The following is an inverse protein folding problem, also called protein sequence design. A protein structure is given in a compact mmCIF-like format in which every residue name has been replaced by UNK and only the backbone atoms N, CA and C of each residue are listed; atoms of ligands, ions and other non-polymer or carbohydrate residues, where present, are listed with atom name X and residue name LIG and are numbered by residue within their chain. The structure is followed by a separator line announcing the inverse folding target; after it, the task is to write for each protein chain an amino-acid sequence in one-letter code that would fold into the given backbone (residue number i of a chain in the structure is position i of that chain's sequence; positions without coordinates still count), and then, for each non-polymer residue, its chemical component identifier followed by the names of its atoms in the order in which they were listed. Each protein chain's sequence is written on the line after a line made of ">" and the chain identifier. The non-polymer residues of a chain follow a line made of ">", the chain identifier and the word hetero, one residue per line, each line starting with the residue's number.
data_IF_095610289703
#
_entry.id   IF_095610289703
#
_cell.length_a   1.000
_cell.length_b   1.000
_cell.length_c   1.000
_cell.angle_alpha   90.00
_cell.angle_beta   90.00
_cell.angle_gamma   90.00
#
_symmetry.space_group_name_H-M   'P 1'
#
loop_
_entity.id
_entity.type
_entity.pdbx_description
1 polymer ?
#
# COMPACT_ATOMS: atom_id res chain seq x y z
N UNK A 1 -13.56 -1.83 20.11
CA UNK A 1 -12.40 -3.11 19.26
C UNK A 1 -11.18 -2.17 18.00
N UNK A 2 -10.55 -2.67 17.27
CA UNK A 2 -9.56 -1.71 16.78
C UNK A 2 -9.45 -2.49 15.24
N UNK A 3 -10.07 -2.03 14.27
CA UNK A 3 -9.83 -2.08 12.96
C UNK A 3 -8.94 -1.15 12.15
N UNK A 4 -7.39 -1.90 11.65
CA UNK A 4 -6.22 -1.35 10.65
C UNK A 4 -7.25 -1.67 9.15
N UNK A 5 -6.92 -0.32 8.36
CA UNK A 5 -7.05 -1.12 6.75
C UNK A 5 -5.60 -0.21 6.21
N UNK A 6 -4.80 -0.93 5.38
CA UNK A 6 -4.50 -0.13 4.49
C UNK A 6 -5.38 0.30 3.21
N UNK A 7 -4.81 1.32 2.69
CA UNK A 7 -5.64 2.16 1.96
C UNK A 7 -5.56 1.53 0.67
N UNK A 8 -4.80 1.35 -0.42
CA UNK A 8 -4.60 1.28 -1.89
C UNK A 8 -4.85 -0.62 -1.90
N UNK A 9 -5.90 -0.68 -2.59
CA UNK A 9 -6.40 -1.68 -2.57
C UNK A 9 -7.72 -2.00 -1.67
N UNK A 10 -7.67 -1.88 -0.32
CA UNK A 10 -8.94 -1.86 0.75
C UNK A 10 -9.92 -0.91 0.59
N UNK A 11 -9.32 0.09 0.18
CA UNK A 11 -10.32 1.14 0.46
C UNK A 11 -10.03 2.65 -0.86
N UNK A 12 -9.29 2.66 -1.65
CA UNK A 12 -9.60 2.90 -2.44
C UNK A 12 -8.69 2.18 -3.59
N UNK A 13 -9.38 2.00 -4.94
CA UNK A 13 -8.63 1.25 -6.38
C UNK A 13 -7.54 2.03 -6.69
N UNK A 14 -7.52 3.35 -6.64
CA UNK A 14 -6.33 3.98 -7.00
C UNK A 14 -4.77 3.62 -6.76
N UNK A 15 -4.10 3.61 -7.38
CA UNK A 15 -2.57 4.13 -7.04
C UNK A 15 -2.37 4.80 -7.21
N UNK A 16 -2.21 6.08 -5.78
CA UNK A 16 -2.32 7.49 -6.57
C UNK A 16 -0.60 7.78 -6.85
N UNK A 17 0.26 7.05 -6.59
CA UNK A 17 1.61 7.68 -7.15
C UNK A 17 1.77 7.29 -8.77
N UNK A 18 1.00 5.97 -9.03
CA UNK A 18 0.93 5.77 -10.20
C UNK A 18 0.40 7.03 -11.06
N UNK A 19 -0.86 7.23 -10.45
CA UNK A 19 -1.93 8.26 -11.29
C UNK A 19 -1.46 9.85 -11.13
N UNK A 20 -0.16 9.81 -10.31
CA UNK A 20 0.38 11.48 -10.37
C UNK A 20 1.54 11.14 -11.18
N UNK A 21 2.15 10.22 -11.51
CA UNK A 21 2.82 9.98 -12.56
C UNK A 21 2.25 10.18 -13.88
N UNK A 22 1.28 10.01 -14.13
CA UNK A 22 0.29 9.91 -15.39
C UNK A 22 -0.03 11.09 -15.71
N UNK A 23 0.70 12.23 -15.04
CA UNK A 23 1.13 13.70 -15.13
C UNK A 23 2.32 14.13 -16.44
N UNK A 24 2.85 12.93 -16.02
CA UNK A 24 4.55 13.32 -16.51
C UNK A 24 4.37 12.88 -18.16
N UNK A 25 4.89 13.16 -19.07
CA UNK A 25 5.17 12.64 -20.49
C UNK A 25 6.02 11.44 -20.73
N UNK A 26 5.32 10.62 -20.90
CA UNK A 26 6.02 9.00 -20.65
C UNK A 26 6.06 8.68 -19.05
N UNK A 27 5.54 9.19 -17.82
CA UNK A 27 5.91 8.93 -16.18
C UNK A 27 5.19 7.36 -16.01
N UNK A 28 4.05 6.96 -16.44
CA UNK A 28 3.50 5.66 -16.61
C UNK A 28 4.78 4.39 -16.97
N UNK A 29 5.49 4.89 -17.98
CA UNK A 29 6.43 4.18 -18.64
C UNK A 29 7.93 4.08 -17.36
N UNK A 30 8.02 4.97 -16.82
CA UNK A 30 9.28 5.44 -15.70
C UNK A 30 8.47 5.05 -14.46
N UNK A 31 7.48 4.72 -14.11
CA UNK A 31 7.02 4.54 -12.79
C UNK A 31 7.11 3.04 -12.56
N UNK A 32 6.19 2.23 -13.92
CA UNK A 32 6.49 0.46 -13.94
C UNK A 32 7.86 0.33 -14.05
N UNK A 33 9.09 1.12 -14.40
CA UNK A 33 10.19 0.74 -14.50
C UNK A 33 11.10 0.90 -13.09
N UNK A 34 10.37 2.44 -12.16
CA UNK A 34 11.01 2.36 -11.04
C UNK A 34 10.41 1.29 -10.01
N UNK A 35 8.82 0.92 -10.11
CA UNK A 35 8.04 0.04 -8.81
C UNK A 35 8.61 -1.37 -9.83
N UNK A 36 9.28 -1.74 -10.50
CA UNK A 36 9.77 -2.95 -10.76
C UNK A 36 11.23 -3.00 -10.41
N UNK A 37 12.13 -2.04 -10.18
CA UNK A 37 13.25 -1.94 -9.28
C UNK A 37 13.04 -2.11 -7.96
N UNK A 38 11.86 -1.44 -7.37
CA UNK A 38 11.46 -1.41 -5.52
C UNK A 38 11.25 -3.07 -5.64
N UNK A 39 11.00 -3.74 -6.12
CA UNK A 39 10.71 -5.17 -6.43
C UNK A 39 11.58 -6.18 -6.38
N UNK A 40 12.48 -5.50 -7.25
CA UNK A 40 13.90 -6.54 -7.50
C UNK A 40 14.78 -6.03 -5.90
N UNK A 41 14.72 -4.92 -5.51
CA UNK A 41 15.37 -4.48 -4.24
C UNK A 41 14.69 -5.17 -2.92
N UNK A 42 13.68 -5.52 -3.17
CA UNK A 42 13.01 -6.19 -1.81
C UNK A 42 13.14 -8.00 -2.05
N UNK A 43 12.87 -8.79 -3.22
CA UNK A 43 13.16 -9.67 -3.24
C UNK A 43 14.92 -9.94 -3.15
N UNK A 44 16.17 -9.34 -2.81
CA UNK A 44 17.26 -9.10 -2.90
C UNK A 44 17.42 -9.33 -1.23
N UNK A 45 16.07 -8.70 -0.26
CA UNK A 45 16.28 -8.37 1.51
C UNK A 45 17.34 -7.51 1.35
N UNK A 46 17.59 -6.24 0.33
CA UNK A 46 18.48 -4.96 1.02
C UNK A 46 18.39 -4.51 1.86
N UNK A 47 20.16 -4.90 2.79
CA UNK A 47 20.25 -3.86 3.95
C UNK A 47 19.21 -2.76 4.11
N UNK A 48 18.81 -2.32 4.92
CA UNK A 48 17.95 -1.07 4.93
C UNK A 48 17.13 -0.76 3.95
N UNK A 49 16.44 -1.60 3.03
CA UNK A 49 15.31 -0.71 2.57
C UNK A 49 13.97 -1.83 2.48
N UNK A 50 13.11 -1.18 2.76
CA UNK A 50 11.61 -1.69 3.34
C UNK A 50 10.82 -1.59 1.93
N UNK A 51 10.09 -2.95 1.61
CA UNK A 51 8.78 -2.71 0.51
C UNK A 51 7.88 -1.66 0.28
N UNK A 52 7.67 -0.92 -1.13
CA UNK A 52 7.06 0.18 -0.70
C UNK A 52 7.58 1.03 -1.33
N UNK A 53 9.03 1.48 -0.98
CA UNK A 53 10.10 2.14 -1.23
C UNK A 53 9.93 2.87 -2.50
N UNK A 54 9.13 2.46 -3.22
CA UNK A 54 8.58 3.04 -4.82
C UNK A 54 8.18 4.31 -4.58
N UNK A 55 7.32 4.94 -3.54
CA UNK A 55 6.58 6.04 -3.39
C UNK A 55 8.24 7.03 -3.06
N UNK A 56 8.98 6.95 -2.43
CA UNK A 56 10.53 7.54 -2.48
C UNK A 56 10.94 7.65 -3.76
N UNK A 57 11.42 6.52 -4.27
CA UNK A 57 12.14 6.72 -5.33
C UNK A 57 11.59 7.56 -6.56
N UNK A 58 10.12 7.42 -6.82
CA UNK A 58 9.56 8.54 -8.03
C UNK A 58 9.68 10.03 -7.43
N UNK A 59 9.71 10.26 -6.23
CA UNK A 59 9.78 11.61 -6.12
C UNK A 59 11.20 12.88 -6.61
N UNK A 60 12.39 12.33 -6.83
CA UNK A 60 13.22 12.91 -7.81
C UNK A 60 12.78 13.29 -8.96
N UNK A 61 11.99 12.34 -10.15
CA UNK A 61 11.33 12.54 -11.00
C UNK A 61 10.35 13.39 -11.00
N UNK A 62 9.14 13.20 -9.76
CA UNK A 62 8.41 14.27 -9.66
C UNK A 62 9.09 15.93 -9.53
N UNK A 63 9.67 15.91 -9.03
CA UNK A 63 10.85 17.06 -8.80
C UNK A 63 11.15 17.93 -10.11
N UNK A 64 11.42 17.14 -10.78
CA UNK A 64 12.21 17.50 -12.06
C UNK A 64 11.17 17.73 -13.34
N UNK A 65 10.13 17.32 -12.80
CA UNK A 65 8.65 17.21 -13.52
C UNK A 65 7.81 18.60 -13.13
N UNK A 66 8.58 19.95 -12.15
CA UNK A 66 7.79 20.69 -11.48
C UNK A 66 6.55 20.26 -10.78
N UNK A 67 6.13 18.72 -10.77
CA UNK A 67 5.01 18.39 -10.10
C UNK A 67 5.25 18.91 -8.43
N UNK A 68 3.60 19.70 -8.11
CA UNK A 68 3.24 20.18 -6.88
C UNK A 68 2.42 19.49 -5.86
N UNK A 69 2.76 19.53 -4.57
CA UNK A 69 1.89 18.81 -3.73
C UNK A 69 0.55 19.12 -3.86
N UNK A 70 0.01 20.00 -4.65
CA UNK A 70 -1.01 20.68 -4.77
C UNK A 70 -1.78 19.82 -6.12
N UNK A 71 -0.61 19.38 -7.21
CA UNK A 71 -1.04 18.33 -8.00
C UNK A 71 -1.12 17.26 -7.60
N UNK A 72 -0.70 16.56 -6.59
CA UNK A 72 -1.00 15.30 -5.89
C UNK A 72 -2.38 15.32 -5.32
N UNK A 73 -2.98 16.23 -4.91
CA UNK A 73 -3.84 16.76 -3.98
C UNK A 73 -4.81 16.92 -5.00
N UNK A 74 -4.66 17.32 -6.04
CA UNK A 74 -6.00 16.56 -7.22
C UNK A 74 -6.19 15.89 -8.07
N UNK A 75 -5.34 15.02 -7.94
CA UNK A 75 -5.30 13.43 -8.56
C UNK A 75 -6.38 13.22 -7.29
N UNK A 76 -5.51 13.34 -6.43
CA UNK A 76 -6.43 12.46 -4.97
C UNK A 76 -7.53 12.36 -4.79
N UNK A 77 -8.35 14.06 -5.52
CA UNK A 77 -9.77 14.32 -4.72
C UNK A 77 -10.82 13.56 -6.36
N UNK A 78 -9.68 12.93 -7.07
CA UNK A 78 -10.46 12.40 -8.23
C UNK A 78 -10.79 11.15 -7.64
N UNK A 79 -9.84 10.53 -6.59
CA UNK A 79 -10.12 9.40 -6.49
C UNK A 79 -11.22 8.39 -6.06
N UNK A 80 -11.55 7.45 -6.58
CA UNK A 80 -12.91 6.90 -6.07
C UNK A 80 -12.63 6.03 -4.59
N UNK A 81 -13.36 5.52 -3.86
CA UNK A 81 -13.63 4.42 -2.44
C UNK A 81 -14.28 2.99 -3.26
N UNK A 82 -13.51 2.16 -2.55
CA UNK A 82 -14.26 0.64 -2.92
C UNK A 82 -15.63 1.14 -2.76
N UNK A 83 -16.75 -0.05 -3.71
CA UNK A 83 -17.66 -0.15 -2.99
C UNK A 83 -18.11 -0.50 -1.66
N UNK A 84 -19.24 0.01 -0.97
CA UNK A 84 -19.14 -0.44 0.57
C UNK A 84 -18.05 -0.49 1.62
N UNK A 85 -17.13 0.18 0.88
CA UNK A 85 -16.22 0.78 1.75
C UNK A 85 -16.52 1.82 3.56
N UNK A 86 -17.44 2.72 2.54
CA UNK A 86 -18.29 4.04 3.21
C UNK A 86 -18.99 3.44 4.23
N UNK A 87 -19.98 2.78 3.76
CA UNK A 87 -20.72 1.90 4.10
C UNK A 87 -20.35 1.01 5.72
N UNK A 88 -19.33 0.32 5.18
CA UNK A 88 -18.47 -0.87 6.25
C UNK A 88 -17.77 0.11 7.31
N UNK A 89 -17.06 1.11 7.33
CA UNK A 89 -16.03 2.31 8.23
C UNK A 89 -17.27 2.89 9.18
N UNK A 90 -18.54 3.34 8.63
CA UNK A 90 -19.71 3.82 9.52
C UNK A 90 -19.94 3.12 10.35
N UNK A 91 -20.92 1.76 9.71
CA UNK A 91 -21.17 0.70 10.40
C UNK A 91 -20.57 0.13 11.67
N UNK A 92 -18.59 -0.01 11.40
CA UNK A 92 -17.83 0.13 12.36
C UNK A 92 -17.62 0.63 13.63
N UNK A 93 -17.96 2.41 12.98
CA UNK A 93 -17.57 3.66 13.81
C UNK A 93 -18.91 3.15 15.24
N UNK A 94 -20.18 3.30 14.09
CA UNK A 94 -21.19 3.00 15.06
C UNK A 94 -21.41 1.72 16.26
N UNK A 95 -20.80 0.83 16.25
CA UNK A 95 -19.92 -0.27 16.47
C UNK A 95 -18.97 -0.06 17.70
N UNK A 96 -18.64 0.94 17.71
CA UNK A 96 -17.33 1.52 18.91
C UNK A 96 -16.39 1.20 18.63
N UNK A 97 -16.10 0.76 17.22
CA UNK A 97 -14.74 0.29 16.54
C UNK A 97 -13.78 1.62 16.11
N UNK A 98 -12.54 1.37 16.77
CA UNK A 98 -11.69 2.56 16.12
C UNK A 98 -10.87 2.20 14.81
N UNK A 99 -11.56 3.28 13.92
CA UNK A 99 -10.86 2.36 12.68
C UNK A 99 -9.49 3.89 12.39
N UNK A 100 -8.53 2.82 11.99
CA UNK A 100 -7.42 3.54 11.85
C UNK A 100 -7.13 2.94 10.20
N UNK A 101 -6.08 3.84 9.36
CA UNK A 101 -5.09 3.98 8.38
C UNK A 101 -3.99 3.94 8.01
N UNK A 102 -3.36 2.89 7.72
CA UNK A 102 -1.71 3.36 7.59
C UNK A 102 -1.49 2.68 6.09
N UNK A 103 -0.92 3.35 5.31
CA UNK A 103 -0.67 3.35 3.87
C UNK A 103 0.21 3.88 3.51
N UNK A 104 1.19 3.41 2.18
CA UNK A 104 1.88 3.83 1.96
C UNK A 104 2.00 5.44 1.40
N UNK A 105 0.99 5.52 0.96
CA UNK A 105 0.41 6.84 0.12
C UNK A 105 1.00 7.91 0.71
N UNK A 106 1.19 9.45 -0.30
CA UNK A 106 1.73 10.51 0.33
C UNK A 106 0.80 11.18 1.13
N UNK A 107 1.01 12.04 2.24
CA UNK A 107 -0.25 12.28 3.17
C UNK A 107 -1.64 12.80 2.19
N UNK A 108 -0.78 13.67 1.55
CA UNK A 108 -1.92 14.66 0.60
C UNK A 108 -3.01 13.44 0.24
N UNK A 109 -2.49 12.29 -0.18
CA UNK A 109 -3.28 11.32 -0.76
C UNK A 109 -4.23 10.58 0.40
N UNK A 110 -3.86 10.02 1.58
CA UNK A 110 -4.43 9.73 2.65
C UNK A 110 -5.10 10.22 3.69
N UNK A 111 -5.25 11.38 3.70
CA UNK A 111 -5.93 12.73 4.28
C UNK A 111 -7.00 12.67 3.66
N UNK A 112 -7.23 12.79 2.32
CA UNK A 112 -8.05 13.15 1.49
C UNK A 112 -9.22 12.12 1.42
N UNK A 113 -8.62 10.58 1.53
CA UNK A 113 -9.51 9.23 1.49
C UNK A 113 -9.78 9.15 2.61
N UNK A 114 -9.24 9.52 4.07
CA UNK A 114 -9.72 9.09 5.22
C UNK A 114 -10.79 10.27 5.64
N UNK A 115 -10.31 11.94 5.01
CA UNK A 115 -11.39 12.55 4.72
C UNK A 115 -13.52 12.14 4.35
N UNK A 116 -13.18 11.52 2.85
CA UNK A 116 -14.57 10.83 2.44
C UNK A 116 -14.56 9.66 3.00
N UNK A 117 -14.08 8.98 4.11
CA UNK A 117 -14.34 7.92 4.87
C UNK A 117 -15.28 8.09 6.35
N UNK A 118 -14.74 9.45 6.54
CA UNK A 118 -14.57 10.45 7.82
C UNK A 118 -13.94 9.47 8.91
N UNK A 119 -12.91 9.17 8.65
CA UNK A 119 -12.27 8.90 9.31
C UNK A 119 -11.36 9.91 9.99
N UNK A 120 -10.93 9.81 11.45
CA UNK A 120 -10.23 11.17 11.98
C UNK A 120 -9.00 11.49 11.66
N UNK A 121 -7.96 12.25 10.97
CA UNK A 121 -6.66 12.70 10.82
C UNK A 121 -5.88 12.19 11.42
N UNK A 122 -6.12 12.06 13.13
CA UNK A 122 -4.99 11.20 14.06
C UNK A 122 -5.24 9.96 13.93
N UNK A 123 -6.27 9.24 12.85
CA UNK A 123 -6.02 7.69 13.12
C UNK A 123 -5.55 7.63 11.97
N UNK A 124 -4.67 8.23 11.07
CA UNK A 124 -4.27 8.22 9.71
C UNK A 124 -2.72 8.04 10.14
N UNK A 125 -1.59 7.31 9.47
CA UNK A 125 -0.31 7.04 9.53
C UNK A 125 -0.16 6.93 7.79
N UNK A 126 1.11 7.71 7.34
CA UNK A 126 0.97 7.74 6.07
C UNK A 126 2.52 7.79 5.31
N UNK A 127 2.86 8.03 4.33
CA UNK A 127 4.36 8.69 4.15
C UNK A 127 4.08 10.30 3.59
N UNK A 128 4.74 10.95 4.86
CA UNK A 128 5.58 12.54 4.77
C UNK A 128 5.70 12.70 3.68
N UNK A 129 5.47 13.74 2.71
CA UNK A 129 6.21 14.33 1.81
C UNK A 129 5.83 15.65 1.76
N UNK A 130 6.78 16.40 1.88
CA UNK A 130 6.65 17.71 1.00
C UNK A 130 7.62 18.40 -0.18
N UNK A 131 7.10 18.25 -1.24
CA UNK A 131 7.90 18.76 -2.25
C UNK A 131 8.39 20.04 -2.58
N UNK A 132 7.91 20.99 -1.30
CA UNK A 132 8.50 22.26 -1.65
C UNK A 132 10.54 22.53 -0.98
N UNK A 133 10.18 21.56 -0.40
CA UNK A 133 11.71 20.90 0.29
C UNK A 133 12.46 20.85 -0.68
N UNK A 134 12.32 20.21 -1.96
CA UNK A 134 12.92 19.56 -3.26
C UNK A 134 13.45 20.57 -4.21
N UNK A 135 12.99 22.06 -4.36
CA UNK A 135 12.85 23.16 -5.09
C UNK A 135 13.99 23.73 -5.18
N UNK A 136 14.80 24.11 -6.33
CA UNK A 136 16.21 24.85 -6.50
C UNK A 136 17.18 23.90 -6.12
N UNK A 137 17.28 22.87 -5.76
CA UNK A 137 18.46 22.12 -4.73
C UNK A 137 19.12 21.62 -6.28
N UNK A 138 20.61 21.54 -5.54
CA UNK A 138 21.31 20.72 -6.63
C UNK A 138 21.21 19.08 -7.21
N UNK A 139 21.22 18.93 -8.79
CA UNK A 139 21.22 17.32 -8.51
C UNK A 139 20.59 17.13 -9.81
N UNK A 140 18.97 18.06 -10.27
CA UNK A 140 18.12 17.99 -10.75
C UNK A 140 18.69 16.97 -12.56
N UNK A 141 19.28 17.59 -13.17
CA UNK A 141 20.37 17.52 -14.03
C UNK A 141 20.67 15.75 -14.44
N UNK A 142 21.13 15.21 -13.14
CA UNK A 142 21.22 13.59 -13.23
C UNK A 142 19.87 12.89 -13.32
N UNK A 143 18.64 13.64 -12.81
CA UNK A 143 17.27 13.18 -13.17
C UNK A 143 16.66 13.07 -13.83
N UNK A 144 17.36 14.10 -15.06
CA UNK A 144 16.98 13.94 -16.33
C UNK A 144 17.73 12.86 -17.15
N UNK A 145 19.20 13.06 -16.90
CA UNK A 145 19.82 12.11 -18.08
C UNK A 145 19.54 10.65 -17.14
N UNK A 146 18.97 10.46 -16.45
CA UNK A 146 18.34 9.04 -15.70
C UNK A 146 16.89 8.60 -15.75
N UNK A 147 16.46 9.64 -16.30
CA UNK A 147 15.30 9.66 -17.12
C UNK A 147 15.48 8.74 -18.45
N UNK A 148 16.48 9.97 -19.36
CA UNK A 148 16.40 9.59 -20.96
C UNK A 148 16.79 8.08 -21.37
N UNK A 149 17.69 7.55 -20.01
CA UNK A 149 18.03 6.34 -19.83
C UNK A 149 16.80 4.82 -19.39
N UNK A 150 16.25 6.01 -18.61
CA UNK A 150 14.58 4.33 -18.73
C UNK A 150 14.27 4.87 -19.68
N UNK A 151 14.25 5.81 -20.45
CA UNK A 151 13.31 6.00 -21.55
C UNK A 151 13.72 4.74 -22.57
N UNK A 152 14.87 5.30 -22.80
CA UNK A 152 15.68 3.93 -23.93
C UNK A 152 15.77 2.64 -23.19
N UNK A 153 15.38 2.35 -22.44
CA UNK A 153 15.67 0.87 -22.03
C UNK A 153 14.26 0.42 -23.08
N UNK A 154 14.60 -1.55 -23.42
CA UNK A 154 13.79 -2.23 -24.09
C UNK A 154 12.81 -2.06 -23.34
N UNK A 155 11.22 -2.35 -23.82
CA UNK A 155 10.22 -3.04 -23.33
C UNK A 155 10.26 -4.03 -22.23
N UNK A 156 11.40 -5.03 -22.29
CA UNK A 156 11.46 -6.21 -21.77
C UNK A 156 13.06 -6.12 -20.85
N UNK A 157 13.51 -5.04 -20.82
CA UNK A 157 14.43 -4.88 -20.20
C UNK A 157 14.57 -5.77 -18.96
N UNK A 158 15.63 -6.60 -18.72
CA UNK A 158 15.95 -7.69 -17.79
C UNK A 158 16.07 -6.84 -16.26
N UNK A 159 15.88 -7.35 -15.24
CA UNK A 159 16.33 -6.96 -13.86
C UNK A 159 17.17 -7.00 -13.65
N UNK A 160 18.24 -7.27 -14.10
CA UNK A 160 19.62 -6.88 -13.76
C UNK A 160 20.24 -5.76 -14.74
N UNK A 161 19.83 -5.35 -15.70
CA UNK A 161 20.09 -4.07 -16.27
C UNK A 161 19.34 -2.45 -16.15
N UNK A 162 18.15 -2.98 -15.21
CA UNK A 162 17.43 -2.36 -14.48
C UNK A 162 17.62 -1.55 -13.12
N UNK A 163 18.28 -2.66 -12.65
CA UNK A 163 19.09 -3.08 -11.18
C UNK A 163 20.57 -1.99 -11.07
N UNK A 164 21.47 -2.31 -12.77
CA UNK A 164 22.57 -1.61 -12.66
C UNK A 164 22.53 -0.39 -13.08
N UNK A 165 21.29 0.27 -13.76
CA UNK A 165 21.15 1.46 -14.36
C UNK A 165 20.78 2.11 -12.76
N UNK A 166 19.89 1.44 -12.27
CA UNK A 166 18.93 2.40 -10.83
C UNK A 166 19.69 2.34 -9.38
N UNK A 167 20.81 1.29 -9.41
CA UNK A 167 21.87 1.39 -8.50
C UNK A 167 22.96 2.80 -8.58
N UNK A 168 22.99 2.67 -9.79
CA UNK A 168 24.46 3.47 -10.34
C UNK A 168 23.92 4.92 -9.89
N UNK A 169 22.46 5.23 -10.34
CA UNK A 169 21.76 6.43 -9.85
C UNK A 169 21.35 6.55 -8.36
N UNK A 170 20.44 5.92 -8.01
CA UNK A 170 20.05 6.59 -6.44
C UNK A 170 20.75 6.06 -5.64
N UNK A 171 22.28 5.22 -5.51
CA UNK A 171 23.21 4.50 -4.62
C UNK A 171 24.55 4.97 -4.42
N UNK A 172 24.87 5.58 -5.66
CA UNK A 172 26.30 6.46 -6.00
C UNK A 172 26.32 7.70 -6.19
N UNK A 173 25.63 8.10 -7.64
CA UNK A 173 25.83 9.73 -8.24
C UNK A 173 24.66 10.14 -7.55
N UNK A 174 23.60 10.22 -7.61
CA UNK A 174 22.35 10.86 -7.01
C UNK A 174 22.77 11.33 -5.44
N UNK A 175 23.35 10.43 -4.92
CA UNK A 175 23.54 10.74 -3.35
C UNK A 175 24.48 11.78 -3.45
N UNK A 176 25.53 11.89 -4.15
CA UNK A 176 26.80 13.47 -3.92
C UNK A 176 25.57 14.60 -3.94
N UNK A 177 24.52 14.38 -4.51
CA UNK A 177 23.95 16.17 -4.87
C UNK A 177 23.68 16.36 -3.48
N UNK A 178 22.60 17.54 -3.44
CA UNK A 178 21.75 18.17 -2.80
C UNK A 178 20.45 17.47 -2.53
N UNK A 179 19.70 17.38 -3.82
CA UNK A 179 18.73 16.38 -3.70
C UNK A 179 18.77 15.08 -3.23
N UNK A 180 19.89 14.29 -3.73
CA UNK A 180 19.97 13.11 -2.79
C UNK A 180 20.43 13.12 -1.51
N UNK A 181 20.71 14.33 -0.52
CA UNK A 181 20.02 13.60 0.46
C UNK A 181 19.38 13.89 1.47
N UNK A 182 18.35 15.82 0.68
CA UNK A 182 17.21 15.61 1.30
C UNK A 182 16.03 14.30 0.84
N UNK A 183 16.27 13.53 -0.61
CA UNK A 183 15.66 12.68 -0.54
C UNK A 183 15.81 11.02 0.58
N UNK A 184 17.31 11.45 1.29
CA UNK A 184 17.33 10.19 2.12
C UNK A 184 16.24 10.78 3.37
N UNK A 185 15.63 11.73 3.49
CA UNK A 185 15.55 12.05 4.62
C UNK A 185 13.93 11.78 4.93
N UNK A 186 13.40 11.04 3.09
CA UNK A 186 12.01 10.17 2.85
C UNK A 186 11.86 9.05 3.79
N UNK A 187 10.95 9.06 4.46
CA UNK A 187 10.50 7.79 5.31
C UNK A 187 9.51 7.41 4.82
N UNK A 188 8.95 6.68 3.69
CA UNK A 188 8.09 5.46 3.46
C UNK A 188 7.61 4.85 4.87
N UNK A 189 6.00 4.95 4.88
CA UNK A 189 5.41 3.92 5.38
C UNK A 189 4.82 2.64 5.06
N UNK A 190 6.25 2.04 5.07
CA UNK A 190 5.90 0.60 4.56
C UNK A 190 6.06 -0.42 5.49
N UNK A 191 6.38 -1.66 5.31
CA UNK A 191 6.10 -2.80 6.19
C UNK A 191 6.38 -2.80 7.36
N UNK A 192 7.58 -2.80 7.69
CA UNK A 192 8.02 -2.09 9.41
C UNK A 192 7.35 -1.42 10.50
N UNK A 193 7.57 -0.23 9.43
CA UNK A 193 6.72 0.95 10.25
C UNK A 193 5.24 0.57 9.99
N UNK A 194 4.32 0.02 8.93
CA UNK A 194 2.98 -0.31 9.24
C UNK A 194 2.78 -1.13 10.59
N UNK A 195 3.50 -1.92 10.85
CA UNK A 195 3.39 -2.68 11.89
C UNK A 195 3.67 -2.05 13.32
N UNK A 196 4.77 -1.15 13.01
CA UNK A 196 4.89 -0.38 14.67
C UNK A 196 3.56 0.50 14.86
N UNK A 197 3.43 1.44 13.66
CA UNK A 197 2.26 2.67 13.79
C UNK A 197 1.04 1.88 14.44
N UNK A 198 0.54 0.48 13.79
CA UNK A 198 -0.58 0.16 14.70
C UNK A 198 0.02 -0.27 16.34
N UNK A 199 0.81 -0.50 16.58
CA UNK A 199 1.03 -0.88 17.92
C UNK A 199 1.41 0.52 18.74
N UNK A 200 1.50 1.41 17.94
CA UNK A 200 1.31 2.94 18.64
C UNK A 200 0.19 3.24 18.79
N UNK A 201 -0.82 3.29 17.81
CA UNK A 201 -2.14 3.26 17.75
C UNK A 201 -3.22 2.90 18.66
N UNK A 202 -2.60 1.52 18.85
CA UNK A 202 -2.78 0.59 20.31
C UNK A 202 -2.57 1.14 21.49
N UNK A 203 -1.25 1.32 22.12
CA UNK A 203 -1.04 1.93 22.88
C UNK A 203 -1.41 3.48 23.30
N UNK A 204 -1.77 4.19 22.27
CA UNK A 204 -1.85 5.58 22.73
C UNK A 204 -3.86 5.33 23.10
N UNK A 205 -4.58 4.52 22.40
CA UNK A 205 -6.23 4.43 22.64
C UNK A 205 -6.22 2.95 23.76
N UNK A 206 -6.04 2.37 24.20
CA UNK A 206 -5.90 1.51 25.37
C UNK A 206 -6.26 0.19 24.82
N UNK A 207 -5.65 -0.34 23.43
CA UNK A 207 -5.90 -1.40 22.85
C UNK A 207 -5.17 -2.74 22.37
N UNK A 208 -5.62 -3.30 22.36
CA UNK A 208 -4.84 -5.17 22.49
C UNK A 208 -4.90 -5.43 20.80
N UNK A 209 -3.52 -6.19 20.70
CA UNK A 209 -3.26 -6.66 19.61
C UNK A 209 -4.79 -7.86 18.98
N UNK A 210 -4.84 -8.79 20.40
CA UNK A 210 -5.92 -9.48 19.79
C UNK A 210 -7.68 -9.56 20.03
N UNK A 211 -7.79 -8.39 19.91
CA UNK A 211 -9.30 -7.21 19.48
C UNK A 211 -8.59 -6.30 18.23
N UNK A 212 -8.22 -7.01 17.64
CA UNK A 212 -7.55 -6.02 16.59
C UNK A 212 -8.03 -7.07 15.85
N UNK A 213 -8.85 -5.89 14.12
CA UNK A 213 -8.55 -6.67 12.18
C UNK A 213 -7.73 -6.02 11.97
N UNK A 214 -7.02 -6.16 11.08
CA UNK A 214 -5.93 -5.50 10.15
C UNK A 214 -6.35 -5.97 8.62
N UNK A 215 -6.41 -5.36 7.48
CA UNK A 215 -6.60 -5.66 6.15
C UNK A 215 -5.45 -5.16 5.37
N UNK A 216 -4.91 -5.90 4.98
CA UNK A 216 -4.15 -5.83 3.59
C UNK A 216 -4.30 -6.63 1.90
N UNK A 217 -3.79 -6.01 1.37
CA UNK A 217 -3.60 -6.86 0.02
C UNK A 217 -2.04 -6.71 -0.89
N UNK A 218 -0.87 -6.19 -0.03
CA UNK A 218 0.10 -6.11 -1.43
C UNK A 218 1.42 -6.59 -0.18
N UNK A 219 2.66 -6.75 -0.48
CA UNK A 219 3.82 -6.80 0.17
C UNK A 219 4.24 -5.50 0.77
N UNK A 220 3.40 -4.50 1.20
CA UNK A 220 3.85 -3.30 2.32
C UNK A 220 2.60 -3.65 3.72
N UNK A 221 1.79 -4.67 3.53
CA UNK A 221 1.00 -5.22 4.81
C UNK A 221 1.68 -6.48 5.43
N UNK A 222 2.33 -7.20 5.11
CA UNK A 222 2.73 -8.71 5.06
C UNK A 222 2.79 -8.79 6.64
N UNK A 223 3.85 -7.46 6.91
CA UNK A 223 4.24 -7.45 8.42
C UNK A 223 2.98 -7.51 9.19
N UNK A 224 2.75 -6.13 9.65
CA UNK A 224 1.56 -5.99 9.95
C UNK A 224 0.33 -6.80 10.12
N UNK A 225 0.50 -7.51 8.78
CA UNK A 225 -0.84 -9.06 8.98
C UNK A 225 -0.53 -9.67 9.62
N UNK A 226 0.94 -10.80 9.29
CA UNK A 226 1.58 -11.52 10.08
C UNK A 226 1.32 -11.23 11.64
N UNK A 227 1.82 -10.03 12.51
CA UNK A 227 1.64 -9.30 13.71
C UNK A 227 0.22 -10.22 14.38
N UNK A 228 -0.66 -9.11 13.70
CA UNK A 228 -2.16 -9.51 14.39
C UNK A 228 -2.44 -10.85 14.09
N UNK A 229 -2.31 -11.70 13.17
CA UNK A 229 -2.33 -12.91 12.91
C UNK A 229 -1.71 -13.50 14.36
N UNK A 230 -0.30 -13.47 14.35
CA UNK A 230 0.07 -14.26 15.64
C UNK A 230 -0.07 -13.92 16.87
N UNK A 231 -0.44 -12.92 17.05
CA UNK A 231 -1.03 -11.66 18.30
C UNK A 231 -2.49 -12.30 18.72
N UNK A 232 -3.27 -13.30 18.20
CA UNK A 232 -4.58 -13.70 18.09
C UNK A 232 -5.63 -12.60 17.31
N UNK A 233 -5.51 -11.66 16.96
CA UNK A 233 -6.34 -10.68 16.68
C UNK A 233 -6.21 -11.54 14.68
N UNK A 234 -7.44 -10.82 14.47
CA UNK A 234 -8.17 -11.43 12.55
C UNK A 234 -7.11 -10.52 11.37
N UNK A 235 -6.49 -11.34 10.62
CA UNK A 235 -5.76 -11.31 9.71
C UNK A 235 -6.92 -10.93 8.40
N UNK A 236 -6.73 -10.28 7.61
CA UNK A 236 -7.69 -10.59 6.47
C UNK A 236 -6.97 -10.03 5.29
N UNK A 237 -6.93 -10.36 3.87
CA UNK A 237 -6.19 -10.25 2.77
C UNK A 237 -7.29 -9.93 2.02
N UNK A 238 -7.69 -9.03 1.50
CA UNK A 238 -8.72 -7.86 0.30
C UNK A 238 -8.11 -8.02 -0.70
N UNK A 239 -8.66 -9.11 -1.61
CA UNK A 239 -7.98 -9.12 -3.10
C UNK A 239 -6.44 -8.67 -3.62
N UNK A 240 -5.60 -9.89 -2.35
CA UNK A 240 -4.22 -9.88 -2.38
C UNK A 240 -3.65 -10.40 -3.22
N UNK A 241 -2.06 -10.00 -3.37
CA UNK A 241 -1.49 -10.60 -4.34
C UNK A 241 -0.87 -11.98 -3.35
N UNK A 242 0.23 -12.68 -4.26
CA UNK A 242 0.79 -13.63 -3.45
C UNK A 242 1.86 -13.32 -2.40
N UNK A 243 1.93 -12.12 -2.09
CA UNK A 243 2.92 -11.40 -0.66
C UNK A 243 2.45 -11.44 0.05
N UNK A 244 1.06 -10.74 0.18
CA UNK A 244 0.29 -10.54 1.35
C UNK A 244 -0.38 -12.33 1.54
N UNK A 245 -1.05 -12.64 0.46
CA UNK A 245 -2.19 -14.07 1.27
C UNK A 245 -1.24 -15.10 1.99
N UNK A 246 -0.31 -15.55 2.17
CA UNK A 246 0.86 -15.99 3.11
C UNK A 246 0.01 -15.75 4.91
N UNK A 247 0.07 -14.27 5.03
CA UNK A 247 -0.07 -14.01 6.15
C UNK A 247 -1.02 -13.72 6.48
N UNK A 248 -2.21 -13.44 6.18
CA UNK A 248 -3.33 -13.65 6.62
C UNK A 248 -3.90 -14.85 7.01
N UNK A 249 -5.53 -14.64 7.96
CA UNK A 249 -5.92 -15.70 8.35
C UNK A 249 -7.08 -15.92 7.82
N UNK A 250 -7.77 -15.52 6.59
CA UNK A 250 -8.63 -15.19 5.69
C UNK A 250 -8.75 -14.58 4.72
N UNK A 251 -8.89 -14.99 3.36
CA UNK A 251 -8.46 -13.78 2.18
C UNK A 251 -10.24 -14.04 1.44
N UNK A 252 -10.19 -12.89 0.96
CA UNK A 252 -11.55 -12.45 1.08
C UNK A 252 -11.23 -11.72 -1.17
N UNK A 253 -11.67 -12.41 -2.21
CA UNK A 253 -12.22 -11.77 -3.13
C UNK A 253 -13.46 -11.22 -3.60
N UNK A 254 -13.73 -10.06 -3.58
CA UNK A 254 -14.86 -9.36 -3.89
C UNK A 254 -14.72 -7.85 -4.26
N UNK A 255 -15.72 -7.47 -5.37
CA UNK A 255 -15.95 -6.03 -5.34
C UNK A 255 -16.15 -4.80 -4.57
N UNK A 256 -16.54 -5.84 -3.41
CA UNK A 256 -17.08 -4.54 -2.61
C UNK A 256 -16.43 -4.79 -0.50
N UNK A 257 -15.74 -3.94 -0.60
CA UNK A 257 -15.39 -3.95 1.09
C UNK A 257 -16.44 -4.64 2.05
N UNK A 258 -17.38 -4.35 1.53
CA UNK A 258 -18.73 -4.50 2.42
C UNK A 258 -18.92 -5.67 2.57
N UNK A 259 -18.29 -6.99 1.85
CA UNK A 259 -18.06 -8.52 1.96
C UNK A 259 -17.13 -8.64 3.41
N UNK A 260 -16.68 -7.86 3.66
CA UNK A 260 -16.09 -7.69 5.29
C UNK A 260 -17.01 -7.61 6.30
N UNK A 261 -18.08 -7.31 6.17
CA UNK A 261 -19.25 -7.45 7.56
C UNK A 261 -19.30 -8.21 8.16
N UNK A 262 -19.40 -9.37 7.71
CA UNK A 262 -19.75 -10.62 8.41
C UNK A 262 -18.83 -11.70 9.16
N UNK A 263 -17.33 -11.09 8.51
CA UNK A 263 -16.00 -11.58 9.46
C UNK A 263 -15.83 -10.40 10.74
N UNK A 264 -16.48 -9.19 10.45
CA UNK A 264 -16.40 -8.14 11.39
C UNK A 264 -17.24 -8.39 12.40
N UNK A 265 -18.47 -9.29 12.25
CA UNK A 265 -19.44 -8.57 13.21
C UNK A 265 -19.22 -10.69 13.97
N UNK A 266 -18.84 -11.68 13.23
CA UNK A 266 -18.15 -12.94 13.74
C UNK A 266 -17.26 -12.65 14.92
N UNK A 267 -16.22 -11.87 14.69
CA UNK A 267 -14.95 -11.82 15.12
C UNK A 267 -15.42 -10.65 16.54
N UNK A 268 -16.21 -9.96 16.70
CA UNK A 268 -16.51 -9.19 17.82
C UNK A 268 -17.82 -9.80 18.83
N UNK A 269 -18.20 -10.97 18.36
CA UNK A 269 -18.75 -11.76 19.00
C UNK A 269 -18.21 -13.03 19.84
N UNK A 270 -17.09 -13.47 19.05
CA UNK A 270 -16.59 -14.03 19.67
C UNK A 270 -15.32 -14.98 19.43
N UNK A 271 -14.47 -14.05 18.61
CA UNK A 271 -12.86 -13.58 18.67
C UNK A 271 -12.76 -14.89 17.16
N UNK A 272 -11.28 -14.90 17.04
CA UNK A 272 -10.87 -15.37 15.51
C UNK A 272 -11.35 -16.64 15.16
N UNK A 273 -11.41 -17.35 15.72
CA UNK A 273 -12.49 -18.68 15.32
C UNK A 273 -13.75 -18.89 14.86
N UNK A 274 -14.85 -17.75 15.05
CA UNK A 274 -15.67 -17.44 14.58
C UNK A 274 -15.62 -17.14 13.31
N UNK A 275 -15.19 -16.26 13.23
CA UNK A 275 -14.61 -15.41 11.98
C UNK A 275 -14.66 -16.39 10.72
N UNK A 276 -13.17 -17.15 11.33
CA UNK A 276 -12.67 -18.54 10.42
C UNK A 276 -13.53 -19.50 10.37
N UNK A 277 -14.65 -19.93 10.62
CA UNK A 277 -15.62 -20.73 11.02
C UNK A 277 -16.78 -20.32 9.75
N UNK A 278 -16.62 -19.04 9.71
CA UNK A 278 -17.75 -17.98 8.85
C UNK A 278 -17.14 -18.65 7.32
N UNK A 279 -15.96 -17.66 6.99
CA UNK A 279 -15.02 -18.28 6.28
C UNK A 279 -15.03 -19.22 5.57
N UNK A 280 -14.77 -20.46 6.51
CA UNK A 280 -15.25 -22.23 5.93
C UNK A 280 -16.24 -22.27 5.49
N UNK A 281 -17.57 -21.70 6.66
CA UNK A 281 -19.29 -22.07 6.13
C UNK A 281 -19.05 -21.37 4.36
N UNK A 282 -18.48 -20.15 4.32
CA UNK A 282 -18.45 -19.72 3.23
C UNK A 282 -17.37 -20.20 1.81
N UNK A 283 -16.61 -21.25 1.80
CA UNK A 283 -15.77 -21.32 1.75
C UNK A 283 -15.73 -21.96 -0.42
N UNK A 284 -15.84 -20.61 -0.80
CA UNK A 284 -16.09 -20.90 -2.59
C UNK A 284 -15.07 -20.07 -2.96
N UNK A 285 -13.95 -20.20 -2.65
CA UNK A 285 -12.90 -19.35 -3.00
C UNK A 285 -12.45 -17.74 -2.85
N UNK A 286 -13.97 -17.08 -3.12
CA UNK A 286 -13.83 -15.81 -2.59
C UNK A 286 -13.87 -15.33 -1.29
N UNK A 287 -14.67 -16.28 -0.55
CA UNK A 287 -14.10 -16.43 1.16
C UNK A 287 -13.20 -17.43 1.28
N UNK A 288 -12.02 -17.43 1.91
CA UNK A 288 -10.73 -18.46 2.13
C UNK A 288 -10.09 -18.15 3.16
N UNK A 289 -10.11 -19.72 4.25
CA UNK A 289 -9.40 -19.98 5.57
C UNK A 289 -8.13 -20.32 4.31
N UNK A 290 -6.80 -19.26 4.73
CA UNK A 290 -5.77 -19.11 4.08
C UNK A 290 -4.95 -20.59 4.85
N UNK A 291 -4.32 -21.31 3.98
CA UNK A 291 -3.75 -22.64 4.19
C UNK A 291 -4.90 -24.09 4.00
N UNK A 292 -6.09 -24.11 3.75
CA UNK A 292 -7.67 -24.65 3.71
C UNK A 292 -7.81 -24.79 2.30
N UNK A 293 -7.05 -24.04 1.37
CA UNK A 293 -7.54 -23.59 0.00
C UNK A 293 -5.92 -23.73 -1.08
N UNK A 294 -5.84 -24.09 -1.94
CA UNK A 294 -4.81 -23.98 -3.09
C UNK A 294 -4.28 -22.86 -3.05
N UNK A 295 -3.19 -23.12 -3.00
CA UNK A 295 -2.29 -21.55 -2.80
C UNK A 295 -2.34 -20.65 -4.66
N UNK A 296 -2.62 -21.60 -5.32
CA UNK A 296 -2.87 -21.25 -6.64
C UNK A 296 -4.18 -21.17 -7.14
N UNK A 297 -5.41 -21.68 -6.44
CA UNK A 297 -6.71 -21.14 -6.60
C UNK A 297 -7.08 -19.95 -6.24
N UNK A 298 -6.43 -19.68 -5.38
CA UNK A 298 -6.53 -18.32 -4.64
C UNK A 298 -6.26 -17.21 -5.09
N UNK A 299 -4.88 -17.47 -5.85
CA UNK A 299 -4.16 -16.13 -6.34
C UNK A 299 -4.63 -16.08 -7.38
N UNK A 300 -5.09 -17.08 -8.01
CA UNK A 300 -6.08 -16.67 -9.03
C UNK A 300 -7.30 -15.86 -9.16
N UNK A 301 -7.98 -16.56 -8.03
CA UNK A 301 -9.62 -15.51 -8.04
C UNK A 301 -9.48 -14.23 -7.17
N UNK A 302 -7.93 -14.62 -6.75
CA UNK A 302 -7.98 -12.59 -5.74
C UNK A 302 -7.32 -12.03 -7.00
N UNK A 303 -6.25 -12.19 -8.23
CA UNK A 303 -5.57 -11.89 -9.03
C UNK A 303 -6.78 -11.39 -10.30
N UNK A 304 -7.92 -12.14 -10.59
CA UNK A 304 -9.12 -11.88 -11.19
C UNK A 304 -9.77 -10.60 -10.62
N UNK A 305 -10.10 -10.21 -8.88
CA UNK A 305 -10.89 -9.54 -8.62
C UNK A 305 -9.86 -8.35 -8.52
N UNK A 306 -8.44 -8.16 -8.00
CA UNK A 306 -7.61 -7.30 -7.96
C UNK A 306 -7.71 -6.55 -9.30
N UNK A 307 -7.71 -6.79 -10.29
CA UNK A 307 -8.09 -6.64 -11.68
C UNK A 307 -9.26 -5.55 -11.77
N UNK A 308 -10.28 -6.71 -11.53
CA UNK A 308 -11.35 -6.09 -11.57
C UNK A 308 -11.63 -4.48 -11.16
N UNK A 309 -10.98 -4.59 -9.75
CA UNK A 309 -11.46 -3.63 -9.07
C UNK A 309 -10.07 -2.10 -9.27
N UNK A 310 -8.66 -2.63 -9.34
CA UNK A 310 -7.77 -1.85 -9.43
C UNK A 310 -7.77 -1.34 -10.80
N UNK A 311 -8.60 -2.04 -12.17
CA UNK A 311 -8.05 -1.26 -13.55
C UNK A 311 -6.68 -1.53 -13.48
N UNK A 312 -5.85 -0.75 -14.51
CA UNK A 312 -4.30 -1.17 -15.01
C UNK A 312 -3.39 -1.27 -13.91
N UNK A 313 -3.51 -0.62 -12.76
CA UNK A 313 -3.03 -0.36 -10.99
C UNK A 313 -2.90 -1.90 -10.95
N UNK A 314 -3.53 -2.70 -11.22
CA UNK A 314 -3.66 -4.18 -10.38
C UNK A 314 -2.25 -5.36 -10.66
N UNK A 315 -1.29 -4.17 -11.67
CA UNK A 315 0.00 -5.05 -12.03
C UNK A 315 0.89 -4.81 -11.05
N UNK A 316 0.53 -3.39 -10.55
CA UNK A 316 1.71 -3.16 -10.12
C UNK A 316 1.63 -3.43 -7.85
N UNK A 317 2.88 -3.88 -7.98
CA UNK A 317 3.52 -4.43 -6.56
C UNK A 317 2.32 -5.49 -6.11
#
# INVERSE_FOLDING_TARGET
>A
MQAFFDLEGPLSPQDNAYEVSGLIRNGYKIFEIISRYDDILTLESRAGYEPGDTLKLIVPFLVYHNITDNDIKSVSEKAKIIQGAKRLISELKAGRWNVYIISTSYIQHAMNIAEKLEVKPENVACTELDLEKFRGLEGIELVAEVEDRILELPKKAGDDTIKELLDSFFFKEFQKTELGKVFNEIEVMGGTRKATTLREFLKRDGGEIKSSVATGDSITDYKMLREVKRKGGLAIVFNGNSYSLPYGDIAVASESLYSLKPLFNAFSEGSKSKAVEIAGFKNNRKYAVIGKSSPDDLLEIHSKYRKLVRGEAWKLG
#
